data_IF_760760904616
#
_entry.id   IF_760760904616
#
_cell.length_a   1.000
_cell.length_b   1.000
_cell.length_c   1.000
_cell.angle_alpha   90.00
_cell.angle_beta   90.00
_cell.angle_gamma   90.00
#
_symmetry.space_group_name_H-M   'P 1'
#
loop_
_entity.id
_entity.type
_entity.pdbx_description
1 polymer ?
#
# COMPACT_ATOMS: atom_id res chain seq x y z
N UNK A 1 2.55 26.93 2.05
CA UNK A 1 3.37 25.94 2.86
C UNK A 1 4.05 25.24 1.62
N UNK A 2 5.00 24.09 2.15
CA UNK A 2 5.66 23.52 1.07
C UNK A 2 5.95 22.32 1.60
N UNK A 3 6.22 20.74 0.77
CA UNK A 3 6.30 19.71 1.30
C UNK A 3 7.63 19.57 1.43
N UNK A 4 7.88 18.89 2.57
CA UNK A 4 9.28 18.61 2.92
C UNK A 4 9.59 17.05 2.22
N UNK A 5 9.29 16.28 2.18
CA UNK A 5 9.58 14.63 1.80
C UNK A 5 8.40 14.23 1.32
N UNK A 6 8.55 13.05 0.53
CA UNK A 6 6.99 12.42 0.10
C UNK A 6 7.97 10.97 0.78
N UNK A 7 6.25 10.63 1.02
CA UNK A 7 6.48 8.55 1.58
C UNK A 7 7.51 8.15 0.68
N UNK A 8 7.76 8.31 -0.76
CA UNK A 8 8.40 7.67 -1.60
C UNK A 8 9.99 7.70 -1.25
N UNK A 9 10.22 8.92 -0.88
CA UNK A 9 11.45 8.82 0.16
C UNK A 9 12.11 8.50 1.18
N UNK A 10 10.83 8.28 1.78
CA UNK A 10 10.92 7.66 3.69
C UNK A 10 11.11 6.20 3.17
N UNK A 11 10.23 5.62 2.45
CA UNK A 11 9.95 4.18 2.08
C UNK A 11 9.33 3.86 0.37
N UNK A 12 10.44 3.51 -0.36
CA UNK A 12 10.72 2.99 -2.03
C UNK A 12 9.77 2.15 -2.10
N UNK A 13 8.20 2.31 -2.66
CA UNK A 13 7.09 1.42 -3.16
C UNK A 13 6.34 0.77 -1.43
N UNK A 14 6.18 1.67 -0.48
CA UNK A 14 5.70 1.36 0.73
C UNK A 14 4.55 0.85 0.35
N UNK A 15 3.89 -0.10 1.07
CA UNK A 15 1.99 -0.35 1.57
C UNK A 15 1.53 0.78 1.66
N UNK A 16 0.43 1.54 1.04
CA UNK A 16 -0.50 2.52 1.30
C UNK A 16 -1.88 1.65 1.24
N UNK A 17 -2.93 1.97 0.47
CA UNK A 17 -4.65 1.96 0.60
C UNK A 17 -4.50 0.10 -0.02
N UNK A 18 -5.49 -0.51 0.81
CA UNK A 18 -5.92 -1.77 0.13
C UNK A 18 -7.68 -2.10 0.81
N UNK A 19 -7.79 -2.79 -0.41
CA UNK A 19 -9.08 -3.18 -0.27
C UNK A 19 -9.46 -4.18 0.67
N UNK A 20 -10.80 -4.20 1.80
CA UNK A 20 -10.72 -5.15 2.51
C UNK A 20 -12.07 -5.03 2.88
N UNK A 21 -12.80 -6.19 3.33
CA UNK A 21 -13.82 -7.11 3.09
C UNK A 21 -14.28 -7.30 4.46
N UNK A 22 -15.44 -7.15 5.65
CA UNK A 22 -15.51 -8.11 6.36
C UNK A 22 -15.16 -9.84 6.14
N UNK A 23 -15.00 -10.07 7.32
CA UNK A 23 -14.67 -11.94 6.99
C UNK A 23 -15.57 -12.54 6.99
N UNK A 24 -16.69 -12.00 7.43
CA UNK A 24 -18.36 -12.71 7.54
C UNK A 24 -18.82 -12.40 5.90
N UNK A 25 -18.53 -11.66 5.51
CA UNK A 25 -19.21 -10.94 4.01
C UNK A 25 -18.68 -11.85 2.68
N UNK A 26 -16.69 -11.65 2.96
CA UNK A 26 -16.11 -12.28 1.98
C UNK A 26 -16.55 -14.07 2.38
N UNK A 27 -17.09 -14.80 3.44
CA UNK A 27 -17.16 -16.52 3.30
C UNK A 27 -18.37 -16.41 3.01
N UNK A 28 -19.60 -15.35 3.07
CA UNK A 28 -20.81 -15.48 2.19
C UNK A 28 -20.93 -15.54 1.25
N UNK A 29 -20.05 -14.66 0.80
CA UNK A 29 -19.78 -13.66 -0.75
C UNK A 29 -19.02 -13.67 -1.93
N UNK A 30 -18.38 -15.34 -1.91
CA UNK A 30 -17.00 -15.41 -2.29
C UNK A 30 -16.93 -15.01 -3.48
N UNK A 31 -18.22 -15.16 -4.31
CA UNK A 31 -18.03 -14.66 -5.70
C UNK A 31 -17.77 -13.86 -6.06
N UNK A 32 -18.70 -12.63 -5.12
CA UNK A 32 -18.76 -11.45 -5.10
C UNK A 32 -17.08 -10.85 -4.74
N UNK A 33 -16.87 -11.42 -3.95
CA UNK A 33 -15.39 -10.68 -3.50
C UNK A 33 -14.56 -11.07 -4.36
N UNK A 34 -14.43 -12.41 -4.99
CA UNK A 34 -13.35 -12.42 -6.68
C UNK A 34 -13.71 -11.64 -7.46
N UNK A 35 -15.06 -11.29 -7.91
CA UNK A 35 -15.32 -10.35 -8.68
C UNK A 35 -14.97 -8.72 -8.94
N UNK A 36 -14.76 -8.54 -7.25
CA UNK A 36 -14.75 -6.99 -7.17
C UNK A 36 -12.73 -7.05 -7.34
N UNK A 37 -12.39 -7.69 -7.01
CA UNK A 37 -10.69 -7.88 -7.43
C UNK A 37 -10.28 -8.23 -8.38
N UNK A 38 -11.07 -8.74 -9.29
CA UNK A 38 -10.97 -8.55 -10.93
C UNK A 38 -11.28 -7.39 -11.31
N UNK A 39 -12.32 -6.36 -11.22
CA UNK A 39 -13.11 -5.60 -11.47
C UNK A 39 -11.65 -4.58 -10.96
N UNK A 40 -11.09 -4.44 -9.72
CA UNK A 40 -10.23 -3.30 -9.40
C UNK A 40 -9.05 -3.52 -9.85
N UNK A 41 -8.67 -5.18 -10.49
CA UNK A 41 -6.98 -5.22 -11.01
C UNK A 41 -7.61 -4.97 -11.94
N UNK A 42 -8.65 -4.92 -13.50
CA UNK A 42 -8.20 -4.13 -14.15
C UNK A 42 -8.64 -2.83 -14.49
N UNK A 43 -8.77 -2.12 -13.66
CA UNK A 43 -8.75 -0.83 -13.44
C UNK A 43 -7.73 -0.45 -13.23
N UNK A 44 -7.11 -0.85 -11.83
CA UNK A 44 -5.42 -0.60 -11.47
C UNK A 44 -4.65 -0.32 -13.12
N UNK A 45 -4.95 -1.58 -14.24
CA UNK A 45 -4.21 -1.56 -15.00
C UNK A 45 -4.49 -0.78 -16.04
N UNK A 46 -5.93 0.00 -16.02
CA UNK A 46 -6.24 0.86 -17.12
C UNK A 46 -5.76 2.32 -16.87
N UNK A 47 -5.70 2.13 -15.17
CA UNK A 47 -5.37 3.96 -14.22
C UNK A 47 -3.51 3.45 -14.43
N UNK A 48 -2.88 2.83 -14.80
CA UNK A 48 -1.24 2.98 -14.86
C UNK A 48 -0.97 3.20 -16.24
N UNK A 49 -1.76 3.59 -17.38
CA UNK A 49 -1.11 4.05 -18.53
C UNK A 49 -1.29 5.96 -18.07
N UNK A 50 -0.41 6.02 -18.75
CA UNK A 50 -0.07 7.83 -18.48
C UNK A 50 -0.42 8.34 -19.46
N UNK A 51 -1.43 7.79 -20.44
CA UNK A 51 -2.14 8.83 -21.39
C UNK A 51 -3.44 8.86 -20.65
N UNK A 52 -4.35 7.73 -19.84
CA UNK A 52 -5.13 8.14 -18.89
C UNK A 52 -5.30 9.12 -18.21
N UNK A 53 -4.11 9.34 -17.61
CA UNK A 53 -3.93 10.29 -16.23
C UNK A 53 -4.88 11.42 -16.18
N UNK A 54 -5.36 12.37 -17.46
CA UNK A 54 -5.97 13.14 -17.27
C UNK A 54 -7.50 12.90 -17.00
N UNK A 55 -8.07 11.85 -18.20
CA UNK A 55 -9.21 11.12 -17.89
C UNK A 55 -9.55 10.47 -16.49
N UNK A 56 -8.48 10.07 -15.78
CA UNK A 56 -8.76 9.59 -14.25
C UNK A 56 -8.77 10.69 -13.13
N UNK A 57 -7.80 12.12 -13.64
CA UNK A 57 -8.16 13.29 -13.15
C UNK A 57 -9.51 13.73 -12.95
N UNK A 58 -10.21 13.71 -14.38
CA UNK A 58 -11.32 13.99 -14.78
C UNK A 58 -12.67 13.26 -13.69
N UNK A 59 -12.69 12.43 -14.13
CA UNK A 59 -13.41 11.33 -13.15
C UNK A 59 -13.46 11.59 -11.68
N UNK A 60 -12.12 11.77 -11.24
CA UNK A 60 -12.51 10.96 -9.59
C UNK A 60 -11.93 12.71 -9.12
N UNK A 61 -12.36 13.81 -9.73
CA UNK A 61 -12.33 15.77 -9.42
C UNK A 61 -13.73 16.01 -9.60
N UNK A 62 -14.91 15.29 -10.21
CA UNK A 62 -15.85 15.20 -10.39
C UNK A 62 -16.97 15.66 -8.85
N UNK A 63 -17.83 16.65 -9.02
CA UNK A 63 -18.76 16.79 -7.69
C UNK A 63 -19.28 15.25 -6.78
N UNK A 64 -19.61 14.88 -7.55
CA UNK A 64 -19.97 13.39 -6.82
C UNK A 64 -18.72 12.67 -6.27
N UNK A 65 -17.71 12.91 -6.40
CA UNK A 65 -16.36 12.23 -5.50
C UNK A 65 -15.57 13.62 -5.11
N UNK A 66 -14.07 13.47 -5.27
CA UNK A 66 -13.75 14.74 -4.43
C UNK A 66 -14.02 15.97 -4.71
N UNK A 67 -14.61 16.42 -5.68
CA UNK A 67 -15.00 17.97 -5.81
C UNK A 67 -14.09 18.61 -5.76
N UNK A 68 -12.96 18.54 -6.43
CA UNK A 68 -11.59 19.85 -6.46
C UNK A 68 -11.67 19.72 -8.14
N UNK A 69 -10.62 20.99 -8.05
CA UNK A 69 -10.04 20.83 -9.74
C UNK A 69 -9.02 19.86 -10.38
N UNK A 70 -9.43 18.95 -10.93
CA UNK A 70 -8.59 18.13 -11.76
C UNK A 70 -7.36 18.72 -12.17
N UNK A 71 -6.74 19.79 -12.49
CA UNK A 71 -5.70 20.20 -12.39
C UNK A 71 -4.54 19.73 -11.65
N UNK A 72 -5.16 20.32 -9.79
CA UNK A 72 -4.47 20.25 -8.70
C UNK A 72 -3.95 18.95 -8.36
N UNK A 73 -4.72 17.70 -9.34
CA UNK A 73 -4.16 16.41 -8.72
C UNK A 73 -3.48 15.61 -10.23
N UNK A 74 -3.48 16.54 -11.39
CA UNK A 74 -2.97 15.77 -12.50
C UNK A 74 -1.00 15.69 -12.41
N UNK A 75 -0.82 17.05 -11.39
CA UNK A 75 0.67 17.18 -11.72
C UNK A 75 1.46 15.79 -10.80
N UNK A 76 0.77 15.37 -9.80
CA UNK A 76 0.53 14.21 -9.02
C UNK A 76 0.91 13.06 -9.68
N UNK A 77 -0.01 12.76 -10.19
CA UNK A 77 -0.39 11.55 -11.17
C UNK A 77 0.29 11.16 -12.01
N UNK A 78 1.27 12.37 -12.71
CA UNK A 78 1.85 12.39 -13.24
C UNK A 78 3.38 12.08 -12.91
N UNK A 79 3.97 12.41 -11.34
CA UNK A 79 5.01 12.00 -10.99
C UNK A 79 5.72 13.30 -11.05
N UNK A 80 5.01 14.84 -11.51
CA UNK A 80 5.53 15.96 -11.42
C UNK A 80 5.29 16.41 -10.15
N UNK A 81 6.04 16.99 -9.04
CA UNK A 81 6.23 17.32 -8.06
C UNK A 81 7.15 18.91 -7.80
N UNK A 82 5.80 19.32 -7.45
CA UNK A 82 6.14 20.84 -7.32
C UNK A 82 6.06 20.93 -5.67
N UNK A 83 7.15 20.64 -5.04
CA UNK A 83 7.04 20.77 -3.17
C UNK A 83 6.90 22.35 -3.09
N UNK A 84 6.61 23.16 -3.70
CA UNK A 84 6.24 24.78 -3.10
C UNK A 84 7.47 25.77 -2.27
N UNK A 85 8.73 24.90 -2.62
CA UNK A 85 9.77 25.78 -1.94
C UNK A 85 10.89 25.94 -2.79
N UNK A 86 10.51 25.61 -3.97
CA UNK A 86 11.08 26.16 -5.40
C UNK A 86 11.51 24.91 -6.33
N UNK A 87 11.69 23.58 -5.27
CA UNK A 87 12.37 22.62 -6.11
C UNK A 87 11.04 21.91 -6.60
N UNK A 88 11.61 21.67 -7.65
CA UNK A 88 10.66 20.78 -8.80
C UNK A 88 11.39 19.38 -9.33
N UNK A 89 10.82 18.31 -9.16
CA UNK A 89 11.35 16.98 -9.87
C UNK A 89 10.29 16.03 -10.32
N UNK A 90 10.55 15.36 -10.83
CA UNK A 90 10.07 14.14 -11.99
C UNK A 90 9.81 13.00 -11.02
N UNK A 91 9.40 12.55 -10.37
CA UNK A 91 9.37 11.38 -9.10
C UNK A 91 9.24 9.84 -10.14
N UNK A 92 10.47 9.10 -10.31
CA UNK A 92 10.23 7.69 -11.22
C UNK A 92 9.47 6.66 -10.56
N UNK A 93 9.06 6.72 -9.34
CA UNK A 93 8.17 5.82 -8.46
C UNK A 93 7.19 6.81 -8.00
N UNK A 94 6.48 7.68 -8.75
CA UNK A 94 5.51 8.24 -8.91
C UNK A 94 4.16 7.05 -8.69
N UNK A 95 2.64 7.71 -8.48
CA UNK A 95 1.90 6.42 -7.66
C UNK A 95 1.66 5.54 -8.69
N UNK A 96 1.51 4.43 -8.82
CA UNK A 96 1.45 3.41 -9.75
C UNK A 96 -0.19 2.51 -8.66
N UNK A 97 -0.73 1.62 -9.86
CA UNK A 97 -2.00 1.35 -9.34
C UNK A 97 -1.77 -0.39 -9.49
N UNK A 98 -1.63 -0.63 -10.73
CA UNK A 98 -0.82 -2.66 -10.90
C UNK A 98 0.49 -2.90 -10.94
N UNK A 99 1.46 -1.83 -11.53
CA UNK A 99 2.53 -2.23 -11.66
C UNK A 99 3.21 -2.91 -10.22
N UNK A 100 4.98 -3.29 -10.63
CA UNK A 100 5.99 -3.43 -9.47
C UNK A 100 5.39 -4.34 -8.04
N UNK A 101 4.01 -5.25 -8.68
CA UNK A 101 3.89 -5.97 -7.31
C UNK A 101 2.53 -5.32 -6.57
N UNK A 102 2.08 -4.16 -6.58
CA UNK A 102 1.80 -3.23 -5.56
C UNK A 102 0.38 -4.26 -5.06
N UNK A 103 -0.75 -4.77 -5.81
CA UNK A 103 -1.90 -5.22 -5.19
C UNK A 103 -1.91 -6.56 -4.92
N UNK A 104 -0.76 -7.49 -4.84
CA UNK A 104 -0.34 -8.41 -4.21
C UNK A 104 -0.61 -8.35 -2.60
N UNK A 105 -1.39 -8.84 -2.07
CA UNK A 105 -1.21 -8.65 -0.30
C UNK A 105 -0.54 -9.38 0.53
N UNK A 106 0.84 -8.32 0.24
CA UNK A 106 2.29 -9.12 0.95
C UNK A 106 2.08 -9.10 2.40
N UNK A 107 1.92 -10.58 2.80
CA UNK A 107 1.86 -10.83 4.59
C UNK A 107 3.01 -9.94 5.17
N UNK A 108 4.26 -9.57 4.80
CA UNK A 108 5.75 -8.70 5.15
C UNK A 108 5.13 -7.56 5.72
N UNK A 109 4.10 -6.67 5.09
CA UNK A 109 3.45 -5.29 5.20
C UNK A 109 2.98 -5.19 6.52
N UNK A 110 1.71 -6.33 6.36
CA UNK A 110 1.01 -6.56 7.67
C UNK A 110 1.81 -6.62 9.27
N UNK A 111 2.93 -7.69 9.05
CA UNK A 111 4.07 -7.59 10.16
C UNK A 111 4.46 -5.89 10.39
N UNK A 112 4.86 -5.41 9.47
CA UNK A 112 5.53 -4.56 9.40
C UNK A 112 4.73 -3.28 10.13
N UNK A 113 3.52 -2.94 10.06
CA UNK A 113 2.28 -2.54 10.75
C UNK A 113 2.31 -2.84 12.16
N UNK A 114 2.17 -4.24 12.62
CA UNK A 114 2.03 -4.62 13.54
C UNK A 114 3.27 -3.81 14.45
N UNK A 115 4.76 -3.52 13.83
CA UNK A 115 5.54 -3.87 14.63
C UNK A 115 5.94 -2.01 15.23
N UNK A 116 5.24 -1.39 14.02
CA UNK A 116 4.96 0.01 14.09
C UNK A 116 4.15 0.38 15.39
N UNK A 117 2.53 -0.41 15.61
CA UNK A 117 2.12 -0.56 16.83
C UNK A 117 2.16 -1.10 17.99
N UNK A 118 2.97 -1.73 17.84
CA UNK A 118 4.04 -2.11 18.59
C UNK A 118 4.67 -1.04 19.84
N UNK A 119 5.55 -0.49 18.95
CA UNK A 119 6.68 0.46 18.97
C UNK A 119 6.10 1.76 19.17
N UNK A 120 4.92 1.81 18.91
CA UNK A 120 4.01 3.28 19.20
C UNK A 120 3.19 3.34 20.33
N UNK A 121 3.33 2.23 21.24
CA UNK A 121 2.16 1.51 22.03
C UNK A 121 0.61 1.57 21.95
N UNK A 122 0.45 1.19 20.75
CA UNK A 122 -1.09 1.23 20.25
C UNK A 122 -1.57 -0.49 20.85
N UNK A 123 -0.76 -1.03 21.39
CA UNK A 123 -0.94 -2.36 21.14
C UNK A 123 -0.58 -2.87 22.64
N UNK A 124 -1.39 -3.71 23.55
CA UNK A 124 -0.57 -4.31 24.23
C UNK A 124 0.17 -5.56 24.37
N UNK A 125 1.80 -5.50 24.80
CA UNK A 125 2.61 -6.99 24.72
C UNK A 125 2.97 -6.40 23.53
N UNK A 126 3.46 -7.74 22.86
CA UNK A 126 3.67 -8.60 22.12
C UNK A 126 2.47 -8.86 20.95
N UNK A 127 2.07 -8.15 19.87
CA UNK A 127 0.97 -8.92 19.02
C UNK A 127 1.55 -10.34 18.45
N UNK A 128 0.52 -11.49 18.70
CA UNK A 128 0.81 -12.57 17.46
C UNK A 128 0.70 -11.90 16.14
N UNK A 129 2.30 -11.48 15.62
CA UNK A 129 2.50 -11.15 14.36
C UNK A 129 1.77 -12.12 13.46
N UNK A 130 2.55 -12.96 13.25
CA UNK A 130 1.93 -14.52 12.70
C UNK A 130 0.39 -14.42 12.16
N UNK A 131 -0.14 -14.97 13.51
CA UNK A 131 -1.40 -15.36 13.29
C UNK A 131 -2.40 -13.98 12.94
N UNK A 132 -2.13 -12.99 13.07
CA UNK A 132 -3.02 -11.85 12.70
C UNK A 132 -2.68 -11.23 11.54
N UNK A 133 -1.71 -11.73 11.08
CA UNK A 133 -1.12 -11.37 9.53
C UNK A 133 -1.85 -12.63 8.61
N UNK A 134 -1.95 -13.89 9.04
CA UNK A 134 -2.42 -14.89 8.05
C UNK A 134 -3.90 -14.68 8.12
N UNK A 135 -4.53 -14.34 9.42
CA UNK A 135 -5.84 -13.78 9.21
C UNK A 135 -6.55 -12.61 8.19
N UNK A 136 -5.99 -11.73 8.40
CA UNK A 136 -5.82 -10.23 7.40
C UNK A 136 -5.26 -10.11 6.15
N UNK A 137 -4.29 -10.89 5.28
CA UNK A 137 -3.19 -10.80 4.88
C UNK A 137 -4.08 -12.12 3.65
N UNK A 138 -4.91 -12.30 2.86
CA UNK A 138 -6.06 -13.17 2.28
C UNK A 138 -5.43 -13.43 0.40
N UNK A 139 -4.03 -13.65 0.48
CA UNK A 139 -3.31 -14.16 -0.93
C UNK A 139 -4.41 -15.04 -1.39
N UNK A 140 -4.75 -16.27 -0.66
CA UNK A 140 -5.24 -16.99 -1.27
C UNK A 140 -6.40 -16.52 -2.17
N UNK A 141 -7.44 -15.78 -1.09
CA UNK A 141 -8.50 -15.23 -2.10
C UNK A 141 -7.83 -14.67 -3.66
N UNK A 142 -7.23 -13.73 -3.10
CA UNK A 142 -6.25 -12.75 -4.52
C UNK A 142 -5.81 -13.49 -5.50
N UNK A 143 -5.33 -15.00 -5.31
CA UNK A 143 -4.26 -15.94 -6.21
C UNK A 143 -5.53 -16.93 -7.07
N UNK A 144 -6.13 -16.96 -6.23
CA UNK A 144 -7.81 -17.51 -6.67
C UNK A 144 -8.69 -16.66 -7.78
N UNK A 145 -8.70 -15.07 -7.20
CA UNK A 145 -9.41 -14.05 -8.23
C UNK A 145 -8.48 -13.97 -9.49
N UNK A 146 -7.10 -14.14 -9.32
CA UNK A 146 -6.72 -13.52 -10.60
C UNK A 146 -6.22 -14.66 -11.45
N UNK A 147 -5.94 -16.12 -10.98
CA UNK A 147 -6.14 -16.59 -11.92
C UNK A 147 -7.00 -17.47 -12.83
N UNK A 148 -8.67 -16.71 -12.25
CA UNK A 148 -9.21 -16.98 -13.20
C UNK A 148 -9.77 -15.64 -14.52
N UNK A 149 -8.66 -14.75 -14.38
CA UNK A 149 -8.58 -13.78 -15.47
C UNK A 149 -7.24 -13.94 -16.16
N UNK A 150 -6.26 -15.31 -15.86
CA UNK A 150 -5.22 -15.15 -16.33
C UNK A 150 -3.58 -14.57 -16.04
N UNK A 151 -4.29 -13.59 -14.87
CA UNK A 151 -2.95 -12.64 -14.34
C UNK A 151 -1.69 -13.56 -13.46
N UNK A 152 -0.62 -13.72 -13.83
CA UNK A 152 0.02 -14.71 -13.23
C UNK A 152 1.46 -14.04 -12.34
N UNK A 153 1.41 -13.22 -12.51
CA UNK A 153 2.56 -11.97 -12.38
C UNK A 153 3.15 -11.58 -11.01
N UNK A 154 1.45 -11.85 -9.93
CA UNK A 154 1.98 -11.48 -8.64
C UNK A 154 2.43 -12.62 -7.59
N UNK A 155 3.34 -11.99 -6.93
CA UNK A 155 4.20 -13.47 -6.45
C UNK A 155 4.30 -12.41 -4.95
N UNK A 156 4.42 -13.49 -4.17
CA UNK A 156 4.76 -13.25 -2.83
C UNK A 156 6.30 -12.98 -2.84
N UNK A 157 6.74 -11.76 -2.18
CA UNK A 157 8.16 -11.35 -1.92
C UNK A 157 7.66 -11.08 -0.22
N UNK A 158 8.93 -12.03 0.36
CA UNK A 158 9.63 -11.40 2.17
C UNK A 158 10.75 -11.33 1.99
N UNK A 159 11.47 -10.37 1.16
CA UNK A 159 12.78 -9.95 1.03
C UNK A 159 12.62 -8.24 2.02
N UNK A 160 13.77 -8.85 2.99
CA UNK A 160 13.88 -7.21 4.00
C UNK A 160 14.18 -6.59 3.34
N UNK A 161 13.80 -4.96 3.62
CA UNK A 161 13.69 -3.47 3.16
C UNK A 161 13.93 -2.47 4.16
N UNK A 162 14.71 -2.21 3.49
CA UNK A 162 15.35 -1.02 4.43
C UNK A 162 14.98 1.27 3.70
N UNK A 163 14.42 1.48 4.95
CA UNK A 163 13.64 2.64 5.10
C UNK A 163 15.08 3.94 4.49
N UNK A 164 14.97 4.96 4.59
CA UNK A 164 15.48 6.28 4.63
C UNK A 164 16.60 6.25 5.68
N UNK A 165 16.14 5.96 6.42
CA UNK A 165 17.12 6.03 8.14
C UNK A 165 18.52 5.01 7.84
N UNK A 166 17.99 4.28 6.82
CA UNK A 166 18.93 3.01 6.90
C UNK A 166 18.58 1.76 8.07
N UNK A 167 17.65 1.86 8.54
CA UNK A 167 16.94 1.12 9.34
C UNK A 167 16.44 -0.21 8.23
N UNK A 168 16.79 -1.43 8.61
CA UNK A 168 16.05 -2.55 7.22
C UNK A 168 15.38 -3.24 8.62
N UNK A 169 14.14 -3.46 7.71
CA UNK A 169 12.77 -4.26 8.58
C UNK A 169 12.73 -5.73 7.89
N UNK A 170 13.09 -6.18 8.66
CA UNK A 170 13.01 -8.12 8.13
C UNK A 170 11.70 -8.75 8.37
N UNK A 171 11.12 -9.22 7.53
CA UNK A 171 9.74 -9.58 7.89
C UNK A 171 9.88 -11.20 8.20
N UNK A 172 10.84 -11.86 8.24
CA UNK A 172 11.59 -13.26 8.80
C UNK A 172 11.91 -13.29 10.30
N UNK A 173 12.60 -12.03 10.45
CA UNK A 173 13.76 -11.58 11.62
C UNK A 173 12.73 -11.35 12.74
N UNK A 174 13.17 -11.10 14.08
CA UNK A 174 12.64 -11.15 15.34
C UNK A 174 12.12 -9.96 15.08
N UNK A 175 10.79 -9.31 15.57
CA UNK A 175 9.73 -8.33 14.84
C UNK A 175 9.41 -8.02 16.64
N UNK A 176 9.35 -8.30 17.45
CA UNK A 176 9.89 -7.79 18.55
C UNK A 176 10.73 -7.04 19.13
N UNK A 177 11.85 -7.36 18.22
CA UNK A 177 13.42 -7.06 18.96
C UNK A 177 13.29 -5.54 17.77
N UNK A 178 12.89 -5.48 16.44
CA UNK A 178 12.65 -4.62 15.17
C UNK A 178 12.18 -3.50 16.17
N UNK A 179 10.68 -3.84 16.34
CA UNK A 179 10.09 -3.09 16.88
C UNK A 179 10.73 -2.37 18.50
N UNK A 180 11.41 -2.75 19.04
CA UNK A 180 11.72 -2.42 20.33
C UNK A 180 13.07 -1.45 20.18
N UNK A 181 13.66 -1.56 18.82
CA UNK A 181 15.27 -1.22 18.38
C UNK A 181 15.29 0.35 18.52
N UNK A 182 14.29 0.98 17.87
CA UNK A 182 14.21 2.43 18.04
C UNK A 182 14.80 3.30 18.98
N UNK A 183 15.54 4.28 19.11
CA UNK A 183 15.69 5.18 19.84
C UNK A 183 14.64 5.91 20.60
N UNK A 184 13.25 6.33 19.63
CA UNK A 184 11.90 6.87 19.68
C UNK A 184 11.11 6.02 19.55
N UNK A 185 10.06 5.40 21.15
CA UNK A 185 9.22 4.70 20.81
C UNK A 185 8.63 4.48 22.10
N UNK A 186 7.27 4.38 22.14
CA UNK A 186 6.46 4.41 23.49
C UNK A 186 5.92 3.10 23.98
N UNK A 187 6.63 1.92 23.79
CA UNK A 187 6.57 0.37 24.41
C UNK A 187 6.33 0.69 25.78
N UNK A 188 4.94 -0.01 25.63
CA UNK A 188 3.89 -0.44 27.48
C UNK A 188 4.18 -2.09 27.68
N UNK A 189 4.28 -2.18 28.83
CA UNK A 189 5.16 -3.66 29.17
C UNK A 189 5.68 -4.13 28.16
#
# INVERSE_FOLDING_TARGET
GYTSITTQDLWKDHPEKVCAFLAEFADKNPKTVKAVLKALHEASVWLDDMGIRPEQCDIVAKATYINCDAKTILGRLQGKLDYGDGRKMEDEFYMHFSKRNCNYPQPKYAKWFLSQYRRWGLVTGAPDYEGVTKQVMRTDIYDEAMKEIGYTQGTLNNDPETLFDGVTFDPKGDLEAYAKSFAVKNVKG
#
